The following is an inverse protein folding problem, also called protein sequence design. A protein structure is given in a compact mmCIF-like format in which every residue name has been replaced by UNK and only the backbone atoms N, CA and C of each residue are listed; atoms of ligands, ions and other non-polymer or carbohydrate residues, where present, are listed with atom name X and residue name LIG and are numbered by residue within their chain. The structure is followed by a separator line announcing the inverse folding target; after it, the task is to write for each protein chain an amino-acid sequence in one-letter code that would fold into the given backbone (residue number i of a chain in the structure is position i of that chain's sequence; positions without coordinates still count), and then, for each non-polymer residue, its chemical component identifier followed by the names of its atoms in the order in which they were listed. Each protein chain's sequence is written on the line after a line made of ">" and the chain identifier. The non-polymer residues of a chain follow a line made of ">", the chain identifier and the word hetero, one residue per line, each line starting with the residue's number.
data_IF_215384747778
#
_entry.id   IF_215384747778
#
_cell.length_a   1.000
_cell.length_b   1.000
_cell.length_c   1.000
_cell.angle_alpha   90.00
_cell.angle_beta   90.00
_cell.angle_gamma   90.00
#
_symmetry.space_group_name_H-M   'P 1'
#
loop_
_entity.id
_entity.type
_entity.pdbx_description
1 polymer ?
#
# COMPACT_ATOMS: atom_id res chain seq x y z
N UNK A 1 -10.38 -9.90 13.36
CA UNK A 1 -10.41 -9.11 12.54
C UNK A 1 -11.47 -8.75 11.07
N UNK A 2 -11.23 -10.14 10.86
CA UNK A 2 -12.57 -10.49 9.44
C UNK A 2 -13.98 -10.28 10.27
N UNK A 3 -14.08 -10.87 11.42
CA UNK A 3 -15.47 -11.30 11.65
C UNK A 3 -16.36 -9.84 11.94
N UNK A 4 -15.25 -9.11 13.03
CA UNK A 4 -15.68 -8.01 13.28
C UNK A 4 -16.06 -6.82 11.93
N UNK A 5 -14.96 -7.30 11.03
CA UNK A 5 -15.39 -6.29 9.74
C UNK A 5 -16.90 -6.25 8.80
N UNK A 6 -16.46 -8.16 9.07
CA UNK A 6 -17.97 -8.65 8.35
C UNK A 6 -19.46 -8.69 9.02
N UNK A 7 -20.02 -8.04 9.78
CA UNK A 7 -20.81 -8.00 11.02
C UNK A 7 -21.25 -6.65 10.84
N UNK A 8 -20.39 -5.68 10.70
CA UNK A 8 -20.68 -4.54 10.44
C UNK A 8 -21.57 -3.93 9.32
N UNK A 9 -22.83 -2.81 9.68
CA UNK A 9 -23.75 -2.46 8.02
C UNK A 9 -22.72 -1.14 7.24
N UNK A 10 -21.75 -1.02 8.30
CA UNK A 10 -20.48 -0.14 7.59
C UNK A 10 -19.82 -0.83 6.37
N UNK A 11 -19.51 -2.05 6.81
CA UNK A 11 -18.78 -3.24 5.95
C UNK A 11 -19.42 -3.61 4.31
N UNK A 12 -20.74 -3.41 4.66
CA UNK A 12 -21.42 -3.86 3.39
C UNK A 12 -21.89 -3.06 2.56
N UNK A 13 -21.71 -1.44 2.76
CA UNK A 13 -21.24 -0.44 2.24
C UNK A 13 -19.69 -0.40 1.18
N UNK A 14 -18.73 -0.88 1.74
CA UNK A 14 -17.33 -1.13 1.34
C UNK A 14 -17.30 -1.65 -0.12
N UNK A 15 -16.68 -1.54 -0.89
CA UNK A 15 -16.93 -1.44 -2.59
C UNK A 15 -16.08 -2.48 -3.34
N UNK A 16 -14.95 -3.42 -2.02
CA UNK A 16 -14.43 -4.65 -2.10
C UNK A 16 -15.68 -5.24 -1.76
N UNK A 17 -15.81 -5.57 -0.61
CA UNK A 17 -17.09 -6.55 -0.21
C UNK A 17 -18.24 -6.51 -1.37
N UNK A 18 -18.36 -5.81 -1.57
CA UNK A 18 -19.68 -6.03 -2.37
C UNK A 18 -19.46 -6.22 -4.02
N UNK A 19 -18.14 -5.81 -4.52
CA UNK A 19 -17.32 -6.80 -5.72
C UNK A 19 -16.96 -8.32 -5.57
N UNK A 20 -16.53 -8.61 -4.29
CA UNK A 20 -16.11 -10.35 -4.30
C UNK A 20 -17.46 -11.09 -4.07
N UNK A 21 -18.60 -10.02 -3.37
CA UNK A 21 -19.79 -11.36 -3.48
C UNK A 21 -20.49 -11.30 -4.41
N UNK A 22 -20.54 -10.30 -5.25
CA UNK A 22 -21.52 -9.98 -6.17
C UNK A 22 -20.81 -9.62 -7.69
N UNK A 23 -19.68 -10.03 -7.57
CA UNK A 23 -19.27 -9.35 -9.21
C UNK A 23 -18.88 -8.23 -9.72
N UNK A 24 -19.85 -7.28 -9.07
CA UNK A 24 -19.81 -5.80 -9.00
C UNK A 24 -20.25 -4.59 -8.07
N UNK A 25 -19.94 -3.48 -8.07
CA UNK A 25 -19.88 -2.62 -7.26
C UNK A 25 -21.20 -1.97 -6.47
N UNK A 26 -22.24 -2.33 -7.49
CA UNK A 26 -24.01 -1.73 -6.68
C UNK A 26 -24.19 -0.93 -5.89
N UNK A 27 -23.32 0.37 -6.79
CA UNK A 27 -23.34 1.53 -6.77
C UNK A 27 -22.26 2.24 -5.59
N UNK A 28 -21.34 1.45 -4.83
CA UNK A 28 -20.37 1.38 -4.03
C UNK A 28 -19.41 1.36 -4.87
N UNK A 29 -19.36 2.77 -6.05
CA UNK A 29 -17.98 2.93 -6.44
C UNK A 29 -16.79 3.03 -5.57
N UNK A 30 -15.12 2.25 -6.12
CA UNK A 30 -14.26 2.84 -5.53
C UNK A 30 -13.83 4.15 -6.53
N UNK A 31 -12.92 5.08 -5.71
CA UNK A 31 -12.79 6.98 -6.21
C UNK A 31 -12.27 6.35 -7.38
N UNK A 32 -11.66 5.92 -7.97
CA UNK A 32 -11.38 5.34 -9.65
C UNK A 32 -12.41 5.45 -10.72
N UNK A 33 -13.34 4.83 -9.99
CA UNK A 33 -14.93 4.86 -11.21
C UNK A 33 -15.57 5.41 -10.68
N UNK A 34 -15.86 6.86 -9.90
CA UNK A 34 -16.59 7.15 -9.68
C UNK A 34 -16.70 8.99 -10.77
N UNK A 35 -17.56 9.09 -10.98
CA UNK A 35 -17.79 10.40 -12.23
C UNK A 35 -17.07 11.37 -11.87
N UNK A 36 -17.17 11.85 -10.45
CA UNK A 36 -17.02 13.32 -10.47
C UNK A 36 -14.85 13.48 -10.46
N UNK A 37 -14.17 11.92 -10.21
CA UNK A 37 -12.76 11.73 -10.59
C UNK A 37 -12.71 11.39 -11.90
N UNK A 38 -13.92 11.61 -13.24
CA UNK A 38 -13.56 11.07 -14.32
C UNK A 38 -12.24 12.03 -15.06
N UNK A 39 -12.78 13.62 -15.02
CA UNK A 39 -12.27 14.30 -15.73
C UNK A 39 -10.68 14.26 -15.67
N UNK A 40 -10.64 14.44 -13.71
CA UNK A 40 -9.30 14.55 -13.00
C UNK A 40 -8.15 13.13 -13.73
N UNK A 41 -8.78 12.32 -13.34
CA UNK A 41 -8.03 10.73 -13.95
C UNK A 41 -7.68 10.84 -15.11
N UNK A 42 -8.48 11.39 -16.15
CA UNK A 42 -8.21 11.23 -17.73
C UNK A 42 -7.61 12.52 -18.19
N UNK A 43 -7.26 13.64 -16.98
CA UNK A 43 -6.28 14.62 -17.49
C UNK A 43 -4.49 14.36 -17.13
N UNK A 44 -4.55 13.38 -16.28
CA UNK A 44 -3.11 12.53 -16.03
C UNK A 44 -2.67 11.50 -16.35
N UNK A 45 -3.69 10.61 -17.09
CA UNK A 45 -3.19 9.21 -17.23
C UNK A 45 -1.93 9.52 -18.01
N UNK A 46 -1.43 10.37 -19.04
CA UNK A 46 -0.51 10.52 -20.11
C UNK A 46 0.88 10.92 -18.95
N UNK A 47 0.79 10.74 -17.16
CA UNK A 47 1.99 10.50 -16.49
C UNK A 47 1.97 9.35 -16.06
N UNK A 48 1.35 8.56 -16.66
CA UNK A 48 1.09 7.05 -16.04
C UNK A 48 1.97 5.86 -16.44
N UNK A 49 3.29 5.46 -15.97
CA UNK A 49 4.71 4.76 -16.41
C UNK A 49 3.69 3.48 -15.81
N UNK A 50 3.45 2.46 -17.22
CA UNK A 50 3.19 0.71 -16.51
C UNK A 50 4.71 -0.05 -16.68
N UNK A 51 5.23 -0.62 -15.99
CA UNK A 51 6.44 -1.65 -16.00
C UNK A 51 5.74 -3.01 -15.65
N UNK A 52 6.49 -3.61 -16.17
CA UNK A 52 6.09 -5.12 -16.33
C UNK A 52 7.95 -5.73 -15.61
N UNK A 53 7.15 -6.29 -14.11
CA UNK A 53 8.65 -7.06 -13.42
C UNK A 53 8.49 -6.85 -12.15
N UNK A 54 9.40 -7.64 -11.62
CA UNK A 54 9.68 -7.39 -10.20
C UNK A 54 10.19 -5.69 -9.69
N UNK A 55 9.53 -5.48 -8.57
CA UNK A 55 9.76 -4.34 -7.70
C UNK A 55 11.65 -3.98 -8.10
N UNK A 56 12.37 -4.40 -7.95
CA UNK A 56 14.13 -4.45 -7.49
C UNK A 56 14.23 -3.91 -8.91
N UNK A 57 13.72 -4.61 -10.13
CA UNK A 57 13.98 -4.00 -11.49
C UNK A 57 13.40 -2.69 -11.75
N UNK A 58 11.97 -2.46 -11.25
CA UNK A 58 11.52 -0.93 -11.26
C UNK A 58 12.71 -0.31 -10.26
N UNK A 59 12.59 -0.07 -9.42
CA UNK A 59 14.20 0.63 -8.51
C UNK A 59 15.13 0.63 -8.99
N UNK A 60 15.88 -0.38 -9.71
CA UNK A 60 16.76 -0.11 -10.67
C UNK A 60 16.82 0.61 -11.86
N UNK A 61 15.74 0.94 -12.24
CA UNK A 61 15.49 1.23 -14.13
C UNK A 61 15.17 2.43 -13.50
N UNK A 62 14.39 3.23 -12.39
CA UNK A 62 13.92 4.69 -12.30
C UNK A 62 14.29 5.02 -10.89
N UNK A 63 15.36 5.66 -10.98
CA UNK A 63 15.69 6.59 -9.58
C UNK A 63 14.36 7.25 -9.03
N UNK A 64 14.84 7.79 -7.59
CA UNK A 64 14.09 9.27 -7.03
C UNK A 64 12.67 8.64 -6.23
N UNK A 65 12.37 7.63 -6.14
CA UNK A 65 11.00 8.24 -5.71
C UNK A 65 10.87 8.69 -4.55
N UNK A 66 9.50 9.81 -4.66
CA UNK A 66 9.54 10.25 -3.23
C UNK A 66 8.24 9.89 -2.63
N UNK A 67 7.46 8.89 -2.66
CA UNK A 67 6.39 8.13 -2.86
C UNK A 67 6.09 6.57 -2.88
N UNK A 68 6.27 6.01 -2.23
CA UNK A 68 5.46 4.47 -2.53
C UNK A 68 4.66 3.78 -1.89
N UNK A 69 3.71 3.19 -2.61
CA UNK A 69 2.49 1.95 -2.57
C UNK A 69 2.61 1.01 -2.61
N UNK A 70 2.94 0.43 -1.53
CA UNK A 70 3.50 -1.48 -1.43
C UNK A 70 2.43 -2.34 -1.30
N UNK A 71 1.61 -2.62 -2.19
CA UNK A 71 0.28 -2.95 -1.41
C UNK A 71 0.59 -4.71 -1.62
N UNK A 72 0.89 -5.34 -0.53
CA UNK A 72 0.81 -7.36 -0.36
C UNK A 72 2.19 -7.93 -1.50
N UNK A 73 3.53 -7.03 -1.31
CA UNK A 73 4.87 -7.65 -1.86
C UNK A 73 5.32 -8.29 -0.68
N UNK A 74 5.30 -7.93 0.47
CA UNK A 74 6.64 -7.89 1.12
C UNK A 74 6.11 -9.66 2.21
N UNK A 75 4.98 -10.10 1.88
CA UNK A 75 4.45 -11.32 3.05
C UNK A 75 5.06 -12.49 2.27
N UNK A 76 5.05 -12.39 1.17
CA UNK A 76 5.84 -13.81 0.28
C UNK A 76 7.39 -14.24 0.08
N UNK A 77 7.77 -12.83 0.89
CA UNK A 77 9.65 -13.03 1.04
C UNK A 77 10.16 -13.11 2.18
N UNK A 78 11.16 -14.26 2.06
CA UNK A 78 11.63 -14.59 3.52
C UNK A 78 12.45 -13.52 3.90
N UNK A 79 13.21 -13.16 4.97
CA UNK A 79 14.28 -12.23 5.41
C UNK A 79 15.09 -11.61 4.98
N UNK A 80 15.92 -12.77 3.65
CA UNK A 80 17.27 -12.48 2.96
C UNK A 80 16.55 -11.82 2.13
N UNK A 81 15.23 -11.43 1.07
CA UNK A 81 14.78 -11.30 0.01
C UNK A 81 14.32 -9.52 0.62
N UNK A 82 13.57 -10.07 1.78
CA UNK A 82 12.55 -8.68 2.28
C UNK A 82 13.94 -7.42 2.68
N UNK A 83 15.18 -7.68 3.28
CA UNK A 83 16.17 -7.13 3.36
C UNK A 83 16.62 -6.43 2.04
N UNK A 84 16.72 -7.53 1.34
CA UNK A 84 17.44 -6.98 -0.07
C UNK A 84 16.54 -5.77 -0.87
N UNK A 85 15.49 -6.34 -0.94
CA UNK A 85 14.64 -5.55 -1.55
C UNK A 85 14.30 -3.97 -0.85
N UNK A 86 14.20 -4.12 0.56
CA UNK A 86 14.26 -2.95 1.39
C UNK A 86 15.48 -2.13 0.92
N UNK A 87 17.03 -2.90 0.86
CA UNK A 87 17.95 -1.92 0.64
C UNK A 87 17.92 -1.41 -1.23
N UNK A 88 17.48 -1.94 -2.00
CA UNK A 88 16.91 -1.30 -2.99
C UNK A 88 16.46 -0.14 -2.91
N UNK A 89 15.33 -0.01 -2.16
CA UNK A 89 14.32 0.82 -1.60
C UNK A 89 15.26 2.31 -1.57
N UNK A 90 16.20 1.81 0.07
CA UNK A 90 16.99 2.65 0.17
C UNK A 90 17.93 3.65 -0.37
N UNK A 91 18.26 2.69 -1.65
CA UNK A 91 19.25 3.31 -3.34
C UNK A 91 18.45 4.01 -3.70
N UNK A 92 17.05 4.20 -4.26
CA UNK A 92 16.17 4.31 -5.15
C UNK A 92 15.43 5.83 -4.37
N UNK A 93 15.77 6.00 -3.02
CA UNK A 93 14.88 7.14 -2.55
C UNK A 93 15.45 7.96 -1.64
N UNK A 94 15.42 9.60 -1.86
CA UNK A 94 15.92 10.29 -1.08
C UNK A 94 15.46 10.39 0.35
N UNK A 95 15.50 11.02 1.11
CA UNK A 95 15.72 11.81 2.56
C UNK A 95 14.37 12.14 2.34
N UNK A 96 13.38 12.26 3.77
CA UNK A 96 11.65 12.80 3.86
C UNK A 96 10.55 11.65 2.52
N UNK A 97 11.34 10.78 1.62
CA UNK A 97 10.87 10.04 1.06
C UNK A 97 9.86 8.81 2.21
N UNK A 98 8.47 8.73 1.36
CA UNK A 98 7.22 8.47 2.24
C UNK A 98 7.00 7.12 1.89
N UNK A 99 6.79 5.98 2.45
CA UNK A 99 6.39 4.68 2.62
C UNK A 99 5.02 4.12 2.96
N UNK A 100 4.23 3.36 1.95
CA UNK A 100 2.55 3.22 2.57
C UNK A 100 2.84 1.83 2.14
N UNK A 101 2.41 0.77 3.08
CA UNK A 101 2.47 -0.24 2.92
C UNK A 101 1.53 -1.35 3.33
N UNK A 102 1.00 -2.68 3.13
CA UNK A 102 0.66 -3.07 4.04
C UNK A 102 0.96 -4.87 4.35
N UNK A 103 0.94 -4.98 5.93
CA UNK A 103 1.14 -6.32 5.59
C UNK A 103 -0.35 -7.29 5.97
N UNK A 104 -0.19 -8.57 6.14
CA UNK A 104 -0.89 -9.52 5.86
C UNK A 104 -1.44 -10.05 7.18
N UNK A 105 0.08 -11.54 7.21
CA UNK A 105 -0.31 -11.63 8.90
C UNK A 105 1.42 -11.78 9.18
N UNK A 106 2.47 -11.31 8.03
CA UNK A 106 3.96 -11.87 8.28
C UNK A 106 4.48 -10.09 8.98
N UNK A 107 4.87 -9.36 9.98
CA UNK A 107 5.20 -8.29 10.12
C UNK A 107 6.72 -8.16 9.55
N UNK A 108 6.17 -7.65 8.41
CA UNK A 108 7.52 -6.72 8.02
C UNK A 108 7.38 -5.40 7.66
N UNK A 109 8.57 -4.69 8.46
CA UNK A 109 8.68 -3.56 8.33
C UNK A 109 10.17 -2.66 8.24
N UNK A 110 10.03 -1.85 7.35
CA UNK A 110 11.72 -0.95 6.72
C UNK A 110 12.57 -0.39 8.36
N UNK A 111 11.39 0.32 9.22
CA UNK A 111 12.53 0.61 10.18
C UNK A 111 12.50 -0.39 10.95
N UNK A 112 12.61 -1.94 11.45
CA UNK A 112 12.49 -2.06 12.04
C UNK A 112 13.66 -3.03 11.08
N UNK A 113 13.62 -3.40 10.12
CA UNK A 113 15.23 -4.24 9.52
C UNK A 113 16.34 -3.16 9.19
N UNK A 114 15.67 -1.82 9.06
CA UNK A 114 17.06 -0.76 8.56
C UNK A 114 16.90 0.74 9.83
N UNK A 115 16.73 0.74 10.98
CA UNK A 115 16.37 1.54 11.93
C UNK A 115 17.08 2.93 11.47
N UNK A 116 18.22 3.13 11.48
CA UNK A 116 18.60 3.98 11.02
C UNK A 116 18.95 4.58 9.56
N UNK A 117 17.58 4.25 9.34
CA UNK A 117 17.65 4.47 7.54
C UNK A 117 16.06 4.86 7.69
N UNK A 118 15.28 4.14 8.40
CA UNK A 118 14.20 4.65 8.27
C UNK A 118 13.52 5.01 9.54
N UNK A 119 12.25 6.23 9.69
CA UNK A 119 11.38 6.35 10.91
C UNK A 119 9.92 6.05 10.72
N UNK A 120 9.57 5.39 11.80
CA UNK A 120 8.21 4.82 12.03
C UNK A 120 7.37 5.56 12.15
N UNK A 121 6.28 5.47 11.53
CA UNK A 121 5.09 6.55 12.10
C UNK A 121 4.01 5.74 12.91
N UNK A 122 4.31 5.65 13.85
CA UNK A 122 3.71 4.75 14.43
C UNK A 122 2.16 4.66 14.81
N UNK A 123 1.68 6.46 15.29
CA UNK A 123 0.35 6.98 15.44
C UNK A 123 -0.89 6.85 14.13
N UNK A 124 0.15 7.66 13.10
CA UNK A 124 -0.30 7.62 11.52
C UNK A 124 -0.57 6.59 11.31
N UNK A 125 0.09 5.03 11.21
CA UNK A 125 -0.11 3.87 10.84
C UNK A 125 -1.22 3.24 11.51
N UNK A 126 -1.63 3.35 12.72
CA UNK A 126 -2.13 2.55 14.11
C UNK A 126 -3.90 3.14 13.69
N UNK A 127 -4.04 5.26 13.04
CA UNK A 127 -5.07 5.27 12.88
C UNK A 127 -5.22 4.76 11.27
N UNK A 128 -4.34 4.75 10.51
CA UNK A 128 -4.99 4.50 8.79
C UNK A 128 -5.47 2.97 8.94
N UNK A 129 -5.02 2.25 9.80
CA UNK A 129 -5.35 0.43 10.17
C UNK A 129 -6.30 0.72 10.70
N UNK A 130 -6.93 1.52 11.66
CA UNK A 130 -8.19 1.56 12.25
C UNK A 130 -9.28 1.88 10.81
N UNK A 131 -9.25 2.86 10.15
CA UNK A 131 -10.41 2.80 9.30
C UNK A 131 -10.13 2.01 7.86
N UNK A 132 -9.52 1.54 7.88
CA UNK A 132 -8.94 0.64 6.74
C UNK A 132 -10.12 -0.27 6.05
N UNK A 133 -10.25 0.19 4.54
CA UNK A 133 -11.36 -0.60 4.38
C UNK A 133 -11.44 -1.90 4.07
N UNK A 134 -10.17 -2.34 4.06
CA UNK A 134 -9.76 -4.16 3.08
C UNK A 134 -9.47 -4.79 5.13
N UNK A 135 -10.33 -5.79 5.13
CA UNK A 135 -10.72 -6.66 6.36
C UNK A 135 -9.71 -7.66 6.46
N UNK A 136 -8.65 -7.78 5.55
CA UNK A 136 -7.56 -9.00 5.63
C UNK A 136 -6.18 -8.86 5.93
N UNK A 137 -6.28 -7.58 5.99
CA UNK A 137 -4.54 -6.95 6.14
C UNK A 137 -4.70 -6.68 7.64
N UNK A 138 -3.75 -7.08 8.33
CA UNK A 138 -3.31 -7.31 9.92
C UNK A 138 -2.93 -6.07 10.09
N UNK A 139 -2.12 -5.18 9.36
CA UNK A 139 -1.54 -3.39 9.72
C UNK A 139 -1.07 -2.94 8.56
N UNK A 140 -1.45 -1.33 8.53
CA UNK A 140 -0.87 -0.29 7.10
C UNK A 140 0.45 -0.13 8.28
N UNK A 141 1.07 0.53 7.45
CA UNK A 141 2.22 0.54 7.79
C UNK A 141 2.94 2.22 7.38
N UNK A 142 3.04 3.04 7.89
CA UNK A 142 3.87 4.29 7.38
C UNK A 142 5.31 4.51 7.72
N UNK A 143 6.24 4.55 7.16
CA UNK A 143 7.60 4.34 7.08
C UNK A 143 8.01 5.90 6.82
N UNK A 144 8.95 6.33 7.02
CA UNK A 144 9.91 7.92 6.01
C UNK A 144 11.06 7.26 5.91
N UNK A 145 12.04 8.11 4.82
CA UNK A 145 12.92 8.01 4.65
C UNK A 145 13.84 8.42 5.49
N UNK A 146 15.19 8.48 6.37
CA UNK A 146 15.91 9.52 7.27
C UNK A 146 17.01 10.00 6.05
#
# INVERSE_FOLDING_TARGET
>A
KAESHLITSETQQKYFLKFILTGSFNGALPHYAREENFKKIKANIERIEIFEGFAETAFKKYDRFNYLNLSNIFEYMDESTFKNVTQGIIDATDEGAKFAYWNLMVPRRFSSAFPDHFQYHREESDNLSSIDKCFFYNCFVVDERR
#
